data_IF_275299312653
#
_entry.id   IF_275299312653
#
_cell.length_a   1.000
_cell.length_b   1.000
_cell.length_c   1.000
_cell.angle_alpha   90.00
_cell.angle_beta   90.00
_cell.angle_gamma   90.00
#
_symmetry.space_group_name_H-M   'P 1'
#
loop_
_entity.id
_entity.type
_entity.pdbx_description
1 polymer ?
#
# COMPACT_ATOMS: atom_id res chain seq x y z
N UNK A 1 3.76 17.35 -8.26
CA UNK A 1 2.31 16.29 -8.39
C UNK A 1 2.38 15.43 -9.02
N UNK A 2 1.62 14.33 -8.82
CA UNK A 2 1.16 13.00 -8.78
C UNK A 2 0.60 13.61 -10.78
N UNK A 3 1.34 12.38 -11.89
CA UNK A 3 0.92 13.12 -12.93
C UNK A 3 0.12 11.25 -13.26
N UNK A 4 -1.05 11.54 -14.38
CA UNK A 4 -2.07 10.88 -14.55
C UNK A 4 -2.03 10.24 -15.80
N UNK A 5 -1.44 8.98 -16.70
CA UNK A 5 -1.86 8.53 -18.06
C UNK A 5 -3.10 7.78 -17.53
N UNK A 6 -3.58 7.90 -18.41
CA UNK A 6 -5.10 7.24 -19.00
C UNK A 6 -4.30 6.08 -19.86
N UNK A 7 -4.60 4.13 -19.29
CA UNK A 7 -4.61 3.41 -19.99
C UNK A 7 -5.81 2.97 -21.23
N UNK A 8 -7.00 3.29 -20.29
CA UNK A 8 -7.97 3.00 -21.38
C UNK A 8 -9.49 4.37 -20.94
N UNK A 9 -10.26 3.67 -21.16
CA UNK A 9 -11.65 4.62 -20.54
C UNK A 9 -12.03 4.81 -18.65
N UNK A 10 -11.35 3.21 -18.50
CA UNK A 10 -11.64 3.08 -17.00
C UNK A 10 -10.39 2.56 -16.31
N UNK A 11 -9.22 2.45 -17.15
CA UNK A 11 -7.71 2.28 -16.33
C UNK A 11 -6.84 3.51 -16.57
N UNK A 12 -5.77 3.48 -15.31
CA UNK A 12 -4.89 4.85 -15.14
C UNK A 12 -3.88 4.34 -14.48
N UNK A 13 -2.57 5.00 -14.83
CA UNK A 13 -1.38 4.83 -14.47
C UNK A 13 -0.86 6.44 -13.48
N UNK A 14 -0.72 6.18 -12.17
CA UNK A 14 -0.31 7.06 -11.32
C UNK A 14 1.28 7.31 -11.13
N UNK A 15 2.10 8.43 -11.27
CA UNK A 15 3.18 8.10 -11.14
C UNK A 15 3.84 9.50 -11.11
N UNK A 16 5.37 9.58 -10.62
CA UNK A 16 5.77 10.65 -10.58
C UNK A 16 7.11 11.34 -11.31
N UNK A 17 7.66 10.07 -11.84
CA UNK A 17 8.65 9.92 -13.02
C UNK A 17 7.96 9.37 -14.09
N UNK A 18 8.08 10.34 -15.21
CA UNK A 18 7.22 10.35 -16.48
C UNK A 18 8.27 9.01 -17.38
N UNK A 19 9.95 9.21 -17.42
CA UNK A 19 10.64 8.08 -18.16
C UNK A 19 9.99 7.01 -17.48
N UNK A 20 10.28 6.51 -16.84
CA UNK A 20 9.97 5.39 -15.86
C UNK A 20 8.02 5.12 -16.14
N UNK A 21 7.46 6.17 -16.39
CA UNK A 21 5.90 6.13 -17.11
C UNK A 21 5.71 5.97 -18.62
N UNK A 22 6.46 6.79 -19.17
CA UNK A 22 6.49 6.32 -20.25
C UNK A 22 6.93 5.10 -20.68
N UNK A 23 7.89 4.61 -20.98
CA UNK A 23 8.40 3.27 -20.86
C UNK A 23 7.87 2.23 -20.46
N UNK A 24 6.91 1.99 -19.04
CA UNK A 24 5.44 1.05 -19.13
C UNK A 24 4.54 1.26 -20.16
N UNK A 25 4.35 2.61 -20.70
CA UNK A 25 2.83 2.73 -21.59
C UNK A 25 3.53 2.05 -22.70
N UNK A 26 4.43 2.75 -23.38
CA UNK A 26 5.17 2.40 -24.92
C UNK A 26 5.42 0.30 -25.02
N UNK A 27 5.38 -0.17 -23.95
CA UNK A 27 5.55 -1.46 -23.90
C UNK A 27 4.30 -1.99 -23.52
N UNK A 28 2.85 -1.17 -23.18
CA UNK A 28 1.60 -1.76 -22.83
C UNK A 28 0.76 -1.64 -24.50
N UNK A 29 1.38 -0.74 -25.35
CA UNK A 29 0.57 -0.32 -25.90
C UNK A 29 0.21 -1.70 -27.16
N UNK A 30 1.18 -2.49 -26.98
CA UNK A 30 1.74 -3.60 -27.92
C UNK A 30 0.71 -5.00 -26.74
N UNK A 31 0.69 -5.03 -25.85
CA UNK A 31 0.25 -5.42 -25.32
C UNK A 31 -1.18 -6.16 -24.16
N UNK A 32 -1.81 -7.04 -24.78
CA UNK A 32 -3.76 -6.90 -24.59
C UNK A 32 -3.52 -7.28 -23.08
N UNK A 33 -2.79 -7.20 -22.34
CA UNK A 33 -3.00 -7.54 -20.75
C UNK A 33 -3.61 -5.98 -20.04
N UNK A 34 -3.28 -5.20 -20.76
CA UNK A 34 -3.76 -3.79 -19.78
C UNK A 34 -5.44 -3.45 -20.95
N UNK A 35 -5.81 -4.04 -21.56
CA UNK A 35 -7.12 -4.00 -21.87
C UNK A 35 -8.09 -4.46 -21.51
N UNK A 36 -7.73 -4.20 -19.78
CA UNK A 36 -8.64 -4.27 -18.43
C UNK A 36 -10.43 -4.68 -18.82
N UNK A 37 -11.32 -5.46 -18.69
CA UNK A 37 -12.09 -5.44 -18.74
C UNK A 37 -12.63 -4.79 -17.43
N UNK A 38 -11.92 -4.86 -17.06
CA UNK A 38 -12.63 -3.83 -15.47
C UNK A 38 -11.69 -2.67 -15.09
N UNK A 39 -12.14 -1.80 -14.31
CA UNK A 39 -11.24 -0.26 -13.83
C UNK A 39 -10.26 -0.97 -12.84
N UNK A 40 -8.80 -0.66 -13.06
CA UNK A 40 -7.76 -0.74 -12.34
C UNK A 40 -6.95 0.42 -12.53
N UNK A 41 -5.90 1.24 -11.52
CA UNK A 41 -5.09 1.93 -11.16
C UNK A 41 -3.54 0.81 -11.14
N UNK A 42 -2.75 1.51 -11.69
CA UNK A 42 -1.16 1.48 -11.46
C UNK A 42 -0.67 2.42 -10.89
N UNK A 43 -0.33 2.39 -9.53
CA UNK A 43 0.98 3.26 -9.04
C UNK A 43 2.40 2.98 -9.04
N UNK A 44 2.67 3.67 -9.95
CA UNK A 44 4.39 3.19 -10.56
C UNK A 44 4.96 4.05 -9.65
N UNK A 45 5.97 3.24 -8.76
CA UNK A 45 7.19 4.09 -7.64
C UNK A 45 8.29 4.16 -8.15
N UNK A 46 9.12 5.12 -8.27
CA UNK A 46 10.63 4.61 -8.61
C UNK A 46 11.52 5.27 -7.54
N UNK A 47 10.71 5.51 -6.53
CA UNK A 47 11.42 6.01 -4.89
C UNK A 47 12.43 5.25 -5.00
N UNK A 48 13.43 5.93 -4.14
CA UNK A 48 14.60 5.37 -3.34
C UNK A 48 14.56 4.68 -2.31
N UNK A 49 13.78 5.84 -1.43
CA UNK A 49 13.60 6.18 -0.09
C UNK A 49 12.35 5.74 0.59
N UNK A 50 12.12 4.97 1.18
CA UNK A 50 11.07 4.59 2.43
C UNK A 50 10.38 5.83 2.55
N UNK A 51 10.71 6.96 2.50
CA UNK A 51 9.91 8.63 3.34
C UNK A 51 9.03 9.26 1.92
N UNK A 52 9.89 8.83 0.80
CA UNK A 52 9.54 9.24 -0.69
C UNK A 52 8.70 8.56 -1.07
N UNK A 53 8.51 7.34 -1.25
CA UNK A 53 7.24 6.52 -1.24
C UNK A 53 6.38 6.81 -0.74
N UNK A 54 6.36 6.49 0.65
CA UNK A 54 5.04 6.83 1.41
C UNK A 54 4.39 8.39 1.56
N UNK A 55 5.51 9.16 1.12
CA UNK A 55 4.51 10.39 1.19
C UNK A 55 3.77 10.19 -0.37
N UNK A 56 4.08 9.24 -1.26
CA UNK A 56 3.52 9.24 -2.67
C UNK A 56 1.96 8.39 -2.43
N UNK A 57 2.18 7.43 -1.54
CA UNK A 57 1.31 6.95 -1.36
C UNK A 57 0.19 7.28 -0.18
N UNK A 58 0.51 8.32 0.41
CA UNK A 58 -0.38 9.22 1.13
C UNK A 58 -1.62 10.11 0.20
N UNK A 59 -0.39 10.65 -0.35
CA UNK A 59 -1.15 11.69 -1.10
C UNK A 59 -1.88 10.89 -2.31
N UNK A 60 -2.06 9.69 -2.60
CA UNK A 60 -2.66 9.06 -3.50
C UNK A 60 -3.44 8.07 -2.90
N UNK A 61 -4.15 8.01 -1.42
CA UNK A 61 -4.50 7.25 -0.98
C UNK A 61 -5.92 6.91 -1.21
N UNK A 62 -6.42 8.29 -1.49
CA UNK A 62 -7.70 7.96 -2.45
C UNK A 62 -8.27 7.01 -3.64
N UNK A 63 -7.06 6.15 -3.64
CA UNK A 63 -7.05 5.55 -5.13
C UNK A 63 -7.34 4.48 -5.06
N UNK A 64 -7.48 3.63 -3.83
CA UNK A 64 -7.65 2.79 -2.76
C UNK A 64 -8.83 2.73 -2.56
N UNK A 65 -9.62 3.61 -2.63
CA UNK A 65 -11.19 3.98 -2.40
C UNK A 65 -12.12 4.35 -3.75
N UNK A 66 -11.51 4.54 -5.02
CA UNK A 66 -11.74 4.59 -6.40
C UNK A 66 -11.47 3.77 -7.08
N UNK A 67 -10.58 2.83 -7.11
CA UNK A 67 -10.84 1.18 -8.05
C UNK A 67 -10.68 0.28 -7.47
N UNK A 68 -11.55 -0.60 -8.44
CA UNK A 68 -11.72 -1.81 -7.49
C UNK A 68 -10.52 -3.20 -7.35
N UNK A 69 -9.28 -2.56 -8.46
CA UNK A 69 -8.16 -3.07 -8.76
C UNK A 69 -7.05 -2.38 -8.63
N UNK A 70 -6.29 -2.32 -7.80
CA UNK A 70 -4.71 -1.45 -7.67
C UNK A 70 -3.61 -2.49 -7.72
N UNK A 71 -2.92 -2.22 -8.48
CA UNK A 71 -1.60 -2.49 -8.36
C UNK A 71 -0.11 -1.70 -8.26
N UNK A 72 0.47 -2.01 -7.25
CA UNK A 72 1.60 -1.23 -7.09
C UNK A 72 2.98 -2.03 -7.36
N UNK A 73 3.53 -1.04 -7.96
CA UNK A 73 4.70 -1.28 -8.45
C UNK A 73 5.65 -0.28 -8.29
N UNK A 74 6.79 -1.15 -7.57
CA UNK A 74 7.78 -0.07 -7.29
C UNK A 74 8.70 -1.19 -7.11
N UNK A 75 10.23 -0.97 -6.20
CA UNK A 75 11.15 -1.88 -5.62
C UNK A 75 10.92 -2.12 -4.53
N UNK A 76 11.25 -4.03 -4.28
CA UNK A 76 11.33 -4.82 -3.43
C UNK A 76 10.89 -4.57 -2.07
N UNK A 77 11.50 -3.24 -1.54
CA UNK A 77 11.78 -3.02 0.13
C UNK A 77 10.44 -2.61 0.39
N UNK A 78 9.21 -2.16 -0.97
CA UNK A 78 8.19 -1.63 -0.27
C UNK A 78 6.83 -2.72 -0.48
N UNK A 79 7.59 -3.61 -1.06
CA UNK A 79 6.39 -5.20 -0.56
C UNK A 79 6.11 -4.93 0.88
N UNK A 80 6.75 -5.21 1.76
CA UNK A 80 6.21 -5.80 3.01
C UNK A 80 5.48 -4.41 3.35
N UNK A 81 5.28 -3.38 3.18
CA UNK A 81 4.16 -2.16 3.79
C UNK A 81 3.30 -1.92 2.95
N UNK A 82 3.07 -2.42 1.22
CA UNK A 82 2.02 -1.97 0.69
C UNK A 82 1.60 -3.37 0.89
N UNK A 83 1.73 -4.99 1.01
CA UNK A 83 1.13 -5.83 1.12
C UNK A 83 0.19 -5.74 2.52
N UNK A 84 -1.31 -6.12 1.83
CA UNK A 84 -2.55 -6.37 2.70
C UNK A 84 -2.98 -4.77 3.24
N UNK A 85 -2.57 -3.66 2.89
CA UNK A 85 -3.00 -2.11 3.30
C UNK A 85 -4.68 -1.80 2.69
N UNK A 86 -4.82 -2.01 1.20
CA UNK A 86 -6.13 -1.90 0.96
C UNK A 86 -7.21 -2.98 1.27
N UNK A 87 -8.78 -2.61 1.38
CA UNK A 87 -9.66 -3.39 1.40
C UNK A 87 -10.39 -3.79 0.34
N UNK A 88 -9.65 -3.52 -0.65
CA UNK A 88 -9.84 -4.05 -2.23
C UNK A 88 -8.99 -5.17 -2.61
N UNK A 89 -8.68 -5.39 -3.57
CA UNK A 89 -7.68 -6.19 -4.35
C UNK A 89 -6.63 -5.69 -4.67
N UNK A 90 -5.55 -5.90 -4.25
CA UNK A 90 -4.38 -4.68 -4.04
C UNK A 90 -3.13 -5.62 -4.49
N UNK A 91 -2.69 -5.57 -5.18
CA UNK A 91 -1.27 -6.47 -5.19
C UNK A 91 0.16 -5.07 -5.34
N UNK A 92 1.18 -5.96 -4.90
CA UNK A 92 2.24 -5.36 -5.22
C UNK A 92 3.11 -6.28 -6.23
N UNK A 93 4.00 -5.71 -7.30
CA UNK A 93 4.42 -6.21 -8.37
C UNK A 93 5.90 -5.68 -8.27
N UNK A 94 6.63 -6.24 -8.19
CA UNK A 94 8.11 -5.76 -8.11
C UNK A 94 8.67 -5.21 -9.58
N UNK A 95 9.34 -3.93 -9.45
CA UNK A 95 9.19 -3.09 -10.78
C UNK A 95 10.62 -3.76 -11.55
N UNK A 96 11.15 -4.76 -11.38
CA UNK A 96 11.69 -5.58 -12.21
C UNK A 96 11.16 -6.78 -12.96
N UNK A 97 9.77 -7.01 -11.93
CA UNK A 97 8.74 -8.38 -12.70
C UNK A 97 7.82 -7.72 -14.04
N UNK A 98 7.76 -5.88 -13.37
CA UNK A 98 6.27 -5.88 -13.81
C UNK A 98 6.41 -6.80 -15.64
N UNK A 99 7.16 -6.21 -16.05
CA UNK A 99 7.28 -6.13 -18.15
C UNK A 99 6.64 -7.94 -17.82
N UNK A 100 7.60 -9.17 -17.62
CA UNK A 100 7.12 -10.37 -17.23
C UNK A 100 5.64 -10.97 -16.90
N UNK A 101 5.03 -9.85 -15.97
CA UNK A 101 4.07 -10.06 -15.72
C UNK A 101 2.71 -9.60 -16.61
N UNK A 102 3.00 -8.56 -17.16
CA UNK A 102 2.86 -8.04 -18.49
C UNK A 102 2.02 -8.95 -19.47
N UNK A 103 3.25 -9.75 -20.03
CA UNK A 103 3.51 -10.21 -21.05
C UNK A 103 2.94 -11.86 -21.08
N UNK A 104 3.14 -12.16 -19.51
CA UNK A 104 2.25 -13.26 -19.41
C UNK A 104 0.85 -13.41 -18.79
N UNK A 105 0.27 -12.42 -18.62
CA UNK A 105 -1.27 -11.88 -17.99
C UNK A 105 -2.29 -11.64 -18.91
N UNK A 106 -3.10 -12.23 -19.07
CA UNK A 106 -4.04 -11.88 -20.07
C UNK A 106 -5.04 -10.68 -19.80
N UNK A 107 -5.28 -10.79 -18.70
CA UNK A 107 -5.73 -9.62 -18.14
C UNK A 107 -5.15 -8.88 -16.57
N UNK A 108 -4.46 -7.69 -16.59
CA UNK A 108 -4.03 -7.54 -15.22
C UNK A 108 -5.26 -7.25 -14.21
N UNK A 109 -6.33 -7.38 -14.34
CA UNK A 109 -7.20 -6.85 -13.41
C UNK A 109 -7.44 -8.71 -13.13
N UNK A 110 -7.89 -9.46 -13.50
CA UNK A 110 -7.70 -11.01 -13.33
C UNK A 110 -6.52 -11.45 -12.26
N UNK A 111 -5.25 -10.70 -12.63
CA UNK A 111 -4.03 -11.28 -11.82
C UNK A 111 -3.94 -10.42 -10.95
N UNK A 112 -4.66 -9.14 -10.48
CA UNK A 112 -4.98 -9.11 -9.10
C UNK A 112 -5.37 -9.61 -8.37
N UNK A 113 -7.27 -9.54 -8.56
CA UNK A 113 -7.98 -10.37 -8.30
C UNK A 113 -7.46 -11.67 -7.78
N UNK A 114 -6.83 -12.57 -8.36
CA UNK A 114 -6.51 -13.99 -8.16
C UNK A 114 -4.69 -13.75 -7.00
N UNK A 115 -4.24 -12.75 -6.99
CA UNK A 115 -3.37 -12.63 -6.51
C UNK A 115 -3.45 -11.89 -5.05
N UNK A 116 -4.53 -10.92 -4.69
CA UNK A 116 -5.15 -10.71 -3.49
C UNK A 116 -5.95 -11.54 -3.25
N UNK A 117 -6.80 -12.34 -3.20
CA UNK A 117 -7.57 -13.27 -2.81
C UNK A 117 -6.98 -14.57 -1.73
N UNK A 118 -5.11 -14.50 -2.15
CA UNK A 118 -4.29 -15.05 -1.60
C UNK A 118 -3.44 -14.83 0.01
N UNK A 119 -3.87 -13.28 0.25
CA UNK A 119 -3.09 -12.70 1.34
C UNK A 119 -4.12 -11.99 1.68
N UNK A 120 -5.16 -12.19 2.03
CA UNK A 120 -6.74 -11.42 3.28
C UNK A 120 -6.57 -12.24 4.60
N UNK A 121 -5.11 -11.93 5.41
CA UNK A 121 -5.15 -11.97 6.77
C UNK A 121 -5.37 -10.59 7.32
N UNK A 122 -6.38 -10.56 7.73
CA UNK A 122 -7.13 -9.60 8.17
C UNK A 122 -7.38 -9.28 10.23
N UNK A 123 -5.83 -9.25 9.98
CA UNK A 123 -5.00 -9.84 11.62
C UNK A 123 -5.32 -7.59 12.27
N UNK A 124 -6.24 -8.30 13.19
CA UNK A 124 -6.79 -6.82 13.81
C UNK A 124 -5.79 -6.07 14.80
N UNK A 125 -5.51 -5.23 14.95
CA UNK A 125 -5.06 -4.99 16.20
C UNK A 125 -6.04 -5.23 17.29
N UNK A 126 -5.47 -5.83 18.21
CA UNK A 126 -6.24 -5.47 19.87
C UNK A 126 -6.23 -4.22 20.44
N UNK A 127 -7.12 -3.67 20.97
CA UNK A 127 -7.41 -2.56 21.57
C UNK A 127 -6.12 -1.98 22.46
N UNK A 128 -5.13 -2.92 23.50
CA UNK A 128 -3.78 -2.60 23.82
C UNK A 128 -2.89 -2.04 22.41
N UNK A 129 -2.53 -3.24 21.63
CA UNK A 129 -1.78 -3.22 20.47
C UNK A 129 -1.88 -1.64 20.09
N UNK A 130 -3.30 -1.21 19.65
CA UNK A 130 -3.89 -0.16 18.83
C UNK A 130 -3.15 1.47 19.83
N UNK A 131 -3.70 1.12 20.78
CA UNK A 131 -3.07 2.15 21.98
C UNK A 131 -1.74 2.80 22.01
N UNK A 132 -1.02 1.53 22.39
CA UNK A 132 0.64 1.69 22.17
C UNK A 132 1.08 2.08 20.70
N UNK A 133 0.37 1.67 19.76
CA UNK A 133 1.07 2.12 18.61
C UNK A 133 0.58 3.69 18.22
N UNK A 134 -0.74 4.19 18.80
CA UNK A 134 -1.06 5.36 18.56
C UNK A 134 -0.17 6.45 19.24
N UNK A 135 0.24 6.04 20.38
CA UNK A 135 1.28 6.60 21.00
C UNK A 135 2.79 7.34 20.78
N UNK A 136 3.30 5.63 20.13
CA UNK A 136 4.33 5.39 19.01
C UNK A 136 4.25 6.43 17.75
N UNK A 137 3.26 6.55 17.35
CA UNK A 137 2.98 7.45 15.85
C UNK A 137 3.36 8.72 16.49
N UNK A 138 2.62 9.30 17.91
CA UNK A 138 2.52 10.76 18.45
C UNK A 138 4.47 10.90 18.82
N UNK A 139 5.31 9.85 18.44
CA UNK A 139 6.70 9.89 18.95
C UNK A 139 7.11 9.92 20.34
N UNK A 140 5.83 9.10 21.32
CA UNK A 140 6.26 9.52 22.58
C UNK A 140 7.34 8.07 22.70
N UNK A 141 8.02 8.29 23.59
CA UNK A 141 8.96 7.12 24.00
C UNK A 141 8.38 6.13 25.06
N UNK A 142 8.55 4.43 24.44
CA UNK A 142 8.22 3.47 25.12
C UNK A 142 8.42 3.47 27.01
N UNK A 143 9.28 4.34 27.75
CA UNK A 143 9.23 4.74 29.26
C UNK A 143 7.35 5.74 29.38
N UNK A 144 7.51 6.73 28.89
CA UNK A 144 6.23 7.35 28.49
C UNK A 144 4.86 6.64 28.49
N UNK A 145 4.92 5.80 27.72
CA UNK A 145 3.93 5.24 26.83
C UNK A 145 3.51 4.02 28.15
N UNK A 146 4.41 3.43 29.04
CA UNK A 146 4.12 2.74 30.39
C UNK A 146 4.01 3.35 30.97
N UNK A 147 4.59 4.80 31.59
CA UNK A 147 3.69 5.41 32.61
C UNK A 147 2.32 5.87 32.32
N UNK A 148 1.86 6.15 30.92
CA UNK A 148 0.49 6.65 30.62
C UNK A 148 -0.52 5.92 30.56
N UNK A 149 0.26 4.70 30.17
CA UNK A 149 -0.79 3.24 30.35
C UNK A 149 -0.69 3.06 31.45
N UNK A 150 -0.56 2.82 32.63
CA UNK A 150 0.15 2.18 33.55
C UNK A 150 0.43 0.65 33.99
N UNK A 151 1.38 0.44 33.03
CA UNK A 151 2.35 -0.62 32.21
C UNK A 151 3.20 -1.13 32.56
N UNK A 152 4.25 -2.18 32.44
CA UNK A 152 5.63 -2.31 32.50
C UNK A 152 6.41 -1.96 30.93
N UNK A 153 7.28 -1.19 31.02
CA UNK A 153 8.09 -1.03 29.59
C UNK A 153 8.29 -2.17 28.99
N UNK A 154 8.67 -3.52 29.34
CA UNK A 154 8.75 -5.19 29.07
C UNK A 154 7.07 -5.47 28.10
N UNK A 155 6.25 -4.88 28.65
CA UNK A 155 4.65 -5.22 28.30
C UNK A 155 4.62 -4.45 26.72
N UNK A 156 4.94 -3.14 26.72
CA UNK A 156 4.79 -1.88 25.78
C UNK A 156 5.49 -2.57 24.65
N UNK A 157 6.98 -3.21 25.04
CA UNK A 157 7.83 -3.54 23.72
C UNK A 157 6.79 -5.26 23.33
N UNK A 158 6.49 -5.66 24.20
CA UNK A 158 5.80 -7.03 24.09
C UNK A 158 4.59 -6.69 22.57
N UNK A 159 3.71 -5.47 23.00
CA UNK A 159 2.34 -5.36 22.33
C UNK A 159 3.45 -4.47 21.31
N UNK A 160 4.34 -3.59 21.07
CA UNK A 160 4.94 -3.44 19.71
C UNK A 160 4.86 -4.64 19.03
N UNK A 161 5.86 -5.38 19.07
CA UNK A 161 6.58 -6.61 18.23
C UNK A 161 5.26 -7.88 18.17
N UNK A 162 3.63 -7.50 18.76
CA UNK A 162 2.85 -8.23 18.54
C UNK A 162 2.40 -7.65 17.09
N UNK A 163 1.88 -6.34 17.72
CA UNK A 163 1.82 -5.21 16.56
C UNK A 163 2.86 -5.66 15.32
N UNK A 164 4.36 -5.85 14.94
CA UNK A 164 4.39 -6.33 13.75
C UNK A 164 4.59 -7.15 13.49
N UNK A 165 4.71 -8.60 14.09
CA UNK A 165 4.00 -9.72 13.45
C UNK A 165 2.50 -9.75 12.59
N UNK A 166 1.28 -8.76 13.49
CA UNK A 166 0.53 -9.23 12.30
C UNK A 166 0.51 -7.91 11.45
N UNK A 167 1.17 -6.87 11.40
CA UNK A 167 1.28 -6.42 10.29
C UNK A 167 2.21 -6.86 9.30
N UNK A 168 3.20 -7.43 9.40
CA UNK A 168 4.53 -8.26 8.36
C UNK A 168 5.37 -7.66 8.46
N UNK A 169 5.49 -6.78 9.19
CA UNK A 169 7.01 -5.16 9.27
C UNK A 169 7.96 -6.03 10.80
N UNK A 170 9.25 -5.69 9.95
CA UNK A 170 10.17 -6.21 10.95
C UNK A 170 10.89 -4.70 11.53
N UNK A 171 10.93 -3.35 11.68
CA UNK A 171 11.00 -2.26 11.88
C UNK A 171 9.73 -1.75 11.94
N UNK A 172 10.19 -0.69 13.16
CA UNK A 172 9.07 0.26 13.96
C UNK A 172 8.83 1.22 13.06
N UNK A 173 9.57 1.78 12.00
CA UNK A 173 9.13 2.29 10.83
C UNK A 173 8.38 2.22 9.89
N UNK A 174 8.73 0.73 9.82
CA UNK A 174 7.66 0.37 8.70
C UNK A 174 6.07 0.07 9.82
N UNK A 175 6.32 -0.46 11.22
CA UNK A 175 5.11 -0.53 11.65
C UNK A 175 4.37 0.57 11.75
N UNK A 176 4.94 2.52 11.66
CA UNK A 176 4.46 3.07 11.80
C UNK A 176 3.97 3.51 10.65
N UNK A 177 4.63 3.66 9.62
CA UNK A 177 4.38 3.94 8.20
C UNK A 177 2.99 2.80 7.67
N UNK A 178 2.82 1.79 7.58
CA UNK A 178 1.94 0.75 7.28
C UNK A 178 0.30 1.27 8.19
N UNK A 179 0.57 1.41 9.08
CA UNK A 179 0.00 1.72 10.24
C UNK A 179 -0.84 2.94 9.70
N UNK A 180 -0.39 4.48 9.64
CA UNK A 180 -0.68 5.18 8.98
C UNK A 180 -1.42 5.51 7.49
N UNK A 181 -0.15 4.56 6.78
CA UNK A 181 -0.79 4.23 5.65
C UNK A 181 -2.71 3.84 5.34
N UNK A 182 -2.51 2.56 6.03
CA UNK A 182 -4.05 2.11 6.59
C UNK A 182 -4.97 3.33 7.14
N UNK A 183 -4.70 4.24 8.00
CA UNK A 183 -5.41 4.78 8.35
C UNK A 183 -6.25 5.75 7.08
N UNK A 184 -4.71 6.55 6.60
CA UNK A 184 -5.11 7.39 5.06
C UNK A 184 -6.43 7.03 4.18
N UNK A 185 -6.15 5.64 3.89
CA UNK A 185 -6.83 4.28 3.04
C UNK A 185 -8.14 4.73 3.72
N UNK A 186 -8.41 4.42 5.33
CA UNK A 186 -9.95 4.02 5.65
C UNK A 186 -10.37 5.43 5.31
N UNK A 187 -9.39 7.00 5.80
CA UNK A 187 -10.31 8.04 5.97
C UNK A 187 -10.80 8.41 4.64
N UNK A 188 -9.94 8.25 3.43
CA UNK A 188 -10.35 8.29 2.39
C UNK A 188 -11.28 7.95 1.71
N UNK A 189 -11.42 6.55 2.13
CA UNK A 189 -13.45 6.05 1.93
C UNK A 189 -14.44 6.24 2.62
N UNK A 190 -14.50 6.76 3.71
CA UNK A 190 -15.31 7.23 4.21
C UNK A 190 -15.30 8.53 4.04
N UNK A 191 -14.62 9.92 3.54
CA UNK A 191 -14.77 11.14 2.91
C UNK A 191 -15.76 11.23 1.96
N UNK A 192 -15.47 10.07 0.74
CA UNK A 192 -16.56 8.99 -0.46
C UNK A 192 -17.56 9.03 -0.42
N UNK A 193 -18.04 8.07 0.56
CA UNK A 193 -19.33 7.74 1.19
C UNK A 193 -20.19 8.61 1.91
N UNK A 194 -19.77 9.96 2.02
CA UNK A 194 -20.69 10.61 2.50
C UNK A 194 -20.98 12.23 1.85
N UNK A 195 -20.32 12.28 0.61
CA UNK A 195 -20.48 13.08 -0.51
C UNK A 195 -20.93 12.84 -1.79
#
# INVERSE_FOLDING_TARGET
MSNLFKLNTQSHVIFEDYYAALGLLSYAEGESALRAYQPCCILLMTHSTLLEAFSFLIKNAYIFSCYPHVAIVGPSFLKRIVEGIGNKATVFIDVDEILTVLSETRSLSSYIQKRSLSKINTTTLTFCERQVLNLLLKGQAPSFIASKLKMNVKTISGQKRAAMRKYNVTSTVELVVKHRLREEIKCAGVKRARG
#
